data_IF_750531759608
#
_entry.id   IF_750531759608
#
_cell.length_a   1.000
_cell.length_b   1.000
_cell.length_c   1.000
_cell.angle_alpha   90.00
_cell.angle_beta   90.00
_cell.angle_gamma   90.00
#
_symmetry.space_group_name_H-M   'P 1'
#
loop_
_entity.id
_entity.type
_entity.pdbx_description
1 polymer ?
#
# COMPACT_ATOMS: atom_id res chain seq x y z
N UNK A 1 2.18 -20.38 26.24
CA UNK A 1 3.37 -21.13 26.19
C UNK A 1 4.60 -21.14 26.70
N UNK A 2 5.12 -19.91 26.22
CA UNK A 2 6.67 -19.43 26.79
C UNK A 2 6.13 -18.61 28.13
N UNK A 3 5.30 -17.85 28.57
CA UNK A 3 5.36 -17.34 29.40
C UNK A 3 5.19 -18.65 30.61
N UNK A 4 4.23 -19.71 30.62
CA UNK A 4 4.06 -20.38 31.32
C UNK A 4 5.67 -21.17 31.64
N UNK A 5 6.36 -21.33 30.67
CA UNK A 5 7.42 -22.40 30.66
C UNK A 5 8.53 -21.33 31.51
N UNK A 6 7.85 -19.77 31.33
CA UNK A 6 9.37 -18.73 32.41
C UNK A 6 8.65 -18.78 33.60
N UNK A 7 7.19 -18.91 34.18
CA UNK A 7 6.89 -18.84 35.31
C UNK A 7 7.51 -19.93 36.08
N UNK A 8 7.62 -21.54 35.56
CA UNK A 8 7.94 -22.69 36.41
C UNK A 8 9.09 -22.92 36.10
N UNK A 9 10.04 -21.42 35.72
CA UNK A 9 11.19 -22.25 35.40
C UNK A 9 11.90 -23.40 34.67
N UNK A 10 10.78 -23.41 34.09
CA UNK A 10 11.00 -24.91 32.55
C UNK A 10 11.53 -24.52 31.72
N UNK A 11 13.09 -24.29 31.73
CA UNK A 11 14.15 -24.17 31.02
C UNK A 11 14.30 -25.13 29.91
N UNK A 12 13.72 -26.40 29.73
CA UNK A 12 13.58 -27.16 29.02
C UNK A 12 12.52 -27.03 27.72
N UNK A 13 11.72 -26.69 28.49
CA UNK A 13 10.41 -26.49 27.33
C UNK A 13 10.51 -25.04 26.33
N UNK A 14 11.50 -23.95 27.49
CA UNK A 14 11.50 -22.53 26.70
C UNK A 14 12.86 -22.88 25.96
N UNK A 15 13.86 -23.71 26.05
CA UNK A 15 14.58 -24.23 24.70
C UNK A 15 14.30 -24.71 23.89
N UNK A 16 12.87 -25.46 23.81
CA UNK A 16 12.75 -26.03 22.99
C UNK A 16 11.74 -24.98 21.71
N UNK A 17 10.74 -24.23 22.85
CA UNK A 17 9.86 -23.26 22.22
C UNK A 17 11.21 -22.23 21.55
N UNK A 18 12.09 -21.73 22.11
CA UNK A 18 13.12 -20.83 21.13
C UNK A 18 13.99 -22.21 20.06
N UNK A 19 14.04 -23.18 19.76
CA UNK A 19 14.78 -24.02 18.52
C UNK A 19 13.88 -23.91 17.60
N UNK A 20 12.28 -24.53 18.26
CA UNK A 20 11.24 -24.19 17.59
C UNK A 20 10.86 -23.48 16.68
N UNK A 21 10.69 -21.76 17.41
CA UNK A 21 10.63 -20.49 16.51
C UNK A 21 11.64 -20.38 15.76
N UNK A 22 13.04 -20.79 16.33
CA UNK A 22 14.15 -20.30 15.17
C UNK A 22 14.81 -21.46 14.15
N UNK A 23 13.90 -22.32 14.09
CA UNK A 23 13.66 -23.18 13.03
C UNK A 23 12.84 -23.02 11.97
N UNK A 24 11.83 -22.15 12.11
CA UNK A 24 10.62 -21.34 11.12
C UNK A 24 11.04 -20.46 9.83
N UNK A 25 10.58 -20.91 8.60
CA UNK A 25 11.14 -19.85 7.85
C UNK A 25 11.07 -18.45 8.26
N UNK A 26 12.13 -17.87 7.32
CA UNK A 26 12.40 -16.33 7.69
C UNK A 26 12.80 -15.89 9.17
N UNK A 27 12.80 -16.64 9.76
CA UNK A 27 13.69 -16.24 11.32
C UNK A 27 15.08 -16.29 10.81
N UNK A 28 15.12 -15.11 11.28
CA UNK A 28 16.97 -15.07 10.96
C UNK A 28 17.78 -15.40 13.13
N UNK A 29 17.05 -14.91 13.61
CA UNK A 29 17.49 -15.43 15.35
C UNK A 29 16.26 -15.05 16.05
N UNK A 30 16.18 -15.77 17.20
CA UNK A 30 15.61 -15.39 18.38
C UNK A 30 16.10 -15.28 19.60
N UNK A 31 16.70 -14.75 20.51
CA UNK A 31 17.27 -14.36 21.75
C UNK A 31 16.45 -14.34 23.00
N UNK A 32 16.71 -14.20 23.93
CA UNK A 32 16.36 -13.93 25.14
C UNK A 32 17.63 -13.21 26.28
N UNK A 33 17.62 -11.89 26.53
CA UNK A 33 18.93 -11.45 27.24
C UNK A 33 18.29 -11.35 28.56
N UNK A 34 19.06 -11.67 29.85
CA UNK A 34 18.86 -11.35 31.13
C UNK A 34 18.87 -9.33 31.21
N UNK A 35 19.43 -8.82 32.09
CA UNK A 35 19.10 -7.67 32.49
C UNK A 35 20.30 -7.31 32.49
N UNK A 36 21.33 -8.10 32.42
CA UNK A 36 22.67 -7.54 32.53
C UNK A 36 23.05 -7.62 30.62
N UNK A 37 22.31 -8.01 29.41
CA UNK A 37 22.86 -8.01 28.40
C UNK A 37 23.54 -9.28 27.84
N UNK A 38 23.18 -10.50 29.04
CA UNK A 38 24.08 -11.77 28.68
C UNK A 38 22.62 -12.82 28.04
N UNK A 39 23.01 -13.35 26.87
CA UNK A 39 22.05 -14.39 25.74
C UNK A 39 22.30 -15.36 26.80
N UNK A 40 20.87 -15.88 27.24
CA UNK A 40 20.14 -16.79 28.23
C UNK A 40 20.07 -18.22 27.21
N UNK A 41 19.36 -17.86 26.53
CA UNK A 41 18.30 -18.54 25.93
C UNK A 41 18.95 -18.21 23.56
N UNK A 42 18.89 -19.05 22.66
CA UNK A 42 18.89 -18.53 21.86
C UNK A 42 18.73 -19.71 20.48
N UNK A 43 18.01 -19.44 19.22
CA UNK A 43 17.94 -20.28 18.62
C UNK A 43 19.04 -20.79 17.70
N UNK A 44 20.58 -19.95 17.95
CA UNK A 44 21.66 -20.33 17.74
C UNK A 44 22.31 -20.82 18.98
N UNK A 45 22.97 -21.98 19.24
CA UNK A 45 23.52 -22.42 20.67
C UNK A 45 24.94 -21.78 20.78
N UNK A 46 25.53 -21.49 19.91
CA UNK A 46 27.22 -20.75 19.53
C UNK A 46 27.10 -19.40 20.41
N UNK A 47 25.94 -18.91 20.22
CA UNK A 47 26.27 -17.71 21.11
C UNK A 47 25.48 -17.21 22.71
N UNK A 48 25.04 -18.41 23.37
CA UNK A 48 24.59 -18.45 24.03
C UNK A 48 25.41 -18.22 25.40
N UNK A 49 25.13 -17.55 26.37
CA UNK A 49 26.36 -17.05 27.27
C UNK A 49 27.51 -15.95 27.21
N UNK A 50 27.01 -15.43 25.32
CA UNK A 50 27.84 -14.25 25.19
C UNK A 50 27.06 -12.50 25.89
N UNK A 51 27.87 -11.86 25.91
CA UNK A 51 27.48 -11.00 26.81
C UNK A 51 27.58 -9.86 25.23
N UNK A 52 26.06 -9.18 25.16
CA UNK A 52 26.20 -8.33 24.13
C UNK A 52 26.63 -6.94 24.14
N UNK A 53 27.21 -6.30 23.50
CA UNK A 53 27.21 -4.77 23.78
C UNK A 53 25.87 -4.07 24.13
N UNK A 54 25.73 -3.50 25.03
CA UNK A 54 24.63 -2.68 25.16
C UNK A 54 24.36 -1.32 23.93
N UNK A 55 25.47 -1.00 23.29
CA UNK A 55 25.40 -0.53 21.94
C UNK A 55 24.72 -0.81 20.83
N UNK A 56 24.67 -2.70 20.95
CA UNK A 56 24.25 -3.34 19.86
C UNK A 56 23.23 -3.26 19.41
N UNK A 57 22.82 -3.44 18.00
CA UNK A 57 21.18 -3.98 17.85
C UNK A 57 20.51 -4.72 18.65
N UNK A 58 19.57 -4.11 19.20
CA UNK A 58 18.55 -4.97 20.50
C UNK A 58 18.71 -4.54 22.20
N UNK A 59 19.85 -3.82 21.91
CA UNK A 59 19.93 -3.09 23.76
C UNK A 59 19.82 -1.46 23.41
N UNK A 60 20.39 -1.01 22.36
CA UNK A 60 20.89 0.46 22.01
C UNK A 60 19.34 1.41 22.44
N UNK A 61 18.37 1.12 22.08
CA UNK A 61 16.77 1.20 22.29
C UNK A 61 16.51 1.78 23.51
N UNK A 62 16.98 0.61 24.54
CA UNK A 62 17.20 0.49 26.27
C UNK A 62 17.89 1.08 26.98
N UNK A 63 19.14 1.34 26.03
CA UNK A 63 20.48 2.28 26.65
C UNK A 63 21.33 2.92 25.72
N UNK A 64 20.19 3.92 24.81
CA UNK A 64 20.74 5.22 24.68
C UNK A 64 21.26 6.92 25.67
N UNK A 65 20.56 5.89 26.74
CA UNK A 65 20.79 7.04 27.44
C UNK A 65 21.49 6.50 29.07
N UNK A 66 22.21 7.61 29.92
CA UNK A 66 23.21 6.96 31.41
C UNK A 66 21.98 6.51 31.82
N UNK A 67 20.49 6.14 32.10
CA UNK A 67 19.72 5.60 32.51
C UNK A 67 18.84 4.48 31.48
N UNK A 68 19.19 3.51 31.52
CA UNK A 68 18.36 2.00 30.83
C UNK A 68 16.56 2.56 31.07
N UNK A 69 16.10 2.97 29.56
CA UNK A 69 14.82 2.84 29.72
C UNK A 69 13.99 1.92 30.46
N UNK A 70 12.65 2.04 31.13
CA UNK A 70 12.35 0.95 31.88
C UNK A 70 10.77 0.75 30.69
N UNK A 71 10.59 1.43 29.92
CA UNK A 71 9.22 1.20 29.26
C UNK A 71 9.94 1.78 27.86
N UNK A 72 9.40 0.84 27.08
CA UNK A 72 9.60 0.81 25.46
C UNK A 72 8.33 1.21 24.95
N UNK A 73 7.72 1.96 24.17
CA UNK A 73 6.35 2.46 23.54
C UNK A 73 6.80 1.47 22.36
N UNK A 74 5.39 0.90 21.62
CA UNK A 74 4.83 -0.37 20.82
C UNK A 74 5.76 -0.07 19.48
N UNK A 75 5.90 0.93 18.73
CA UNK A 75 6.67 1.65 17.83
C UNK A 75 8.16 1.60 17.81
N UNK A 76 8.55 1.27 19.27
CA UNK A 76 10.19 1.77 19.20
C UNK A 76 10.95 0.03 19.53
N UNK A 77 9.85 -1.00 19.87
CA UNK A 77 10.31 -2.17 19.81
C UNK A 77 10.68 -2.80 18.51
N UNK A 78 10.27 -2.23 17.58
CA UNK A 78 10.40 -2.62 15.95
C UNK A 78 11.59 -1.79 15.24
N UNK A 79 12.62 -2.42 14.56
CA UNK A 79 14.01 -1.77 14.12
C UNK A 79 14.01 -2.47 13.23
N UNK A 80 14.67 -1.96 12.14
CA UNK A 80 15.27 -2.64 10.43
C UNK A 80 16.60 -2.37 10.82
N UNK A 81 17.59 -3.29 10.00
CA UNK A 81 19.13 -3.55 10.30
C UNK A 81 19.43 -4.41 8.98
N UNK A 82 20.93 -4.36 8.85
CA UNK A 82 21.45 -5.44 8.13
C UNK A 82 22.48 -5.89 9.21
N UNK A 83 22.28 -7.30 8.95
CA UNK A 83 22.96 -8.63 9.73
C UNK A 83 24.15 -8.70 9.57
N UNK A 84 25.06 -9.31 9.82
CA UNK A 84 26.59 -9.81 9.98
C UNK A 84 26.55 -10.22 8.82
N UNK A 85 25.89 -10.96 7.65
CA UNK A 85 25.53 -11.71 6.38
C UNK A 85 24.85 -11.26 5.86
N UNK A 86 25.07 -9.41 5.40
CA UNK A 86 24.62 -8.60 4.38
C UNK A 86 22.80 -8.86 4.18
N UNK A 87 22.19 -9.45 5.06
CA UNK A 87 20.83 -9.44 5.19
C UNK A 87 19.93 -8.51 5.78
N UNK A 88 18.68 -7.81 5.28
CA UNK A 88 17.77 -7.15 5.57
C UNK A 88 16.93 -7.65 6.66
N UNK A 89 17.35 -7.18 8.06
CA UNK A 89 16.07 -7.91 9.13
C UNK A 89 15.41 -6.88 9.53
N UNK A 90 14.29 -7.31 9.86
CA UNK A 90 13.27 -6.55 10.92
C UNK A 90 13.19 -7.54 12.08
N UNK A 91 13.53 -6.79 13.41
CA UNK A 91 13.72 -6.97 14.59
C UNK A 91 12.74 -6.53 15.49
N UNK A 92 12.51 -7.49 16.36
CA UNK A 92 11.42 -7.08 17.29
C UNK A 92 12.00 -7.23 19.09
N UNK A 93 12.11 -5.84 19.72
CA UNK A 93 12.71 -6.70 21.10
C UNK A 93 11.59 -5.99 22.11
N UNK A 94 11.38 -6.75 22.87
CA UNK A 94 9.75 -7.18 23.66
C UNK A 94 10.88 -7.01 25.30
N UNK A 95 10.58 -6.48 26.08
CA UNK A 95 10.79 -6.57 27.18
C UNK A 95 9.97 -7.33 28.27
N UNK A 96 10.76 -7.92 29.09
CA UNK A 96 10.11 -9.26 30.03
C UNK A 96 10.21 -8.17 31.16
N UNK A 97 8.76 -7.40 31.42
CA UNK A 97 8.29 -7.42 32.72
C UNK A 97 8.17 -7.98 33.90
N UNK A 98 8.83 -7.36 35.05
CA UNK A 98 8.71 -8.13 36.78
C UNK A 98 6.97 -7.79 37.03
N UNK A 99 6.34 -9.09 36.52
CA UNK A 99 4.73 -9.10 36.96
C UNK A 99 4.60 -9.31 38.38
N UNK A 100 2.96 -9.66 38.98
CA UNK A 100 3.13 -9.91 39.82
C UNK A 100 3.17 -11.25 40.30
N UNK A 101 3.32 -11.80 39.62
CA UNK A 101 3.25 -13.48 39.59
C UNK A 101 4.73 -14.23 39.29
N UNK A 102 5.93 -13.14 38.82
CA UNK A 102 6.94 -13.38 38.59
C UNK A 102 7.63 -12.91 40.02
N UNK A 103 7.57 -12.11 40.63
CA UNK A 103 7.96 -12.02 42.06
C UNK A 103 7.17 -12.71 43.14
N UNK A 104 6.21 -13.28 42.76
CA UNK A 104 5.68 -14.62 44.09
C UNK A 104 6.54 -15.98 43.17
N UNK A 105 6.76 -16.16 42.60
CA UNK A 105 7.66 -17.50 42.13
C UNK A 105 8.25 -17.85 42.72
N UNK A 106 7.76 -19.50 42.93
CA UNK A 106 8.25 -20.63 44.15
C UNK A 106 10.19 -20.40 43.51
N UNK A 107 10.55 -20.47 42.00
CA UNK A 107 11.47 -20.43 41.53
C UNK A 107 13.02 -19.62 41.81
N UNK A 108 12.75 -18.42 41.84
CA UNK A 108 13.48 -16.98 42.33
C UNK A 108 13.21 -16.25 42.67
N UNK A 109 13.81 -15.29 43.68
CA UNK A 109 12.82 -14.53 44.18
C UNK A 109 13.38 -12.93 43.28
N UNK A 110 12.20 -12.16 42.68
CA UNK A 110 12.67 -11.10 41.88
C UNK A 110 12.70 -10.28 42.89
N UNK A 111 13.04 -8.54 43.02
CA UNK A 111 12.90 -7.60 43.89
C UNK A 111 11.87 -6.78 43.17
N UNK A 112 10.69 -6.51 43.63
CA UNK A 112 9.80 -5.27 43.57
C UNK A 112 10.14 -4.31 42.22
N UNK A 113 11.31 -4.09 43.50
CA UNK A 113 11.96 -2.89 42.84
C UNK A 113 12.53 -2.75 41.00
N UNK A 114 12.65 -4.38 41.08
CA UNK A 114 13.37 -4.29 39.26
C UNK A 114 11.98 -4.76 38.73
N UNK A 115 11.87 -3.12 37.50
CA UNK A 115 10.72 -3.77 36.81
C UNK A 115 10.93 -4.96 34.93
N UNK A 116 12.22 -4.44 35.19
CA UNK A 116 12.36 -5.25 33.94
C UNK A 116 13.33 -6.77 34.02
N UNK A 117 12.76 -7.50 33.57
CA UNK A 117 13.86 -9.16 34.14
C UNK A 117 14.96 -9.18 33.01
N UNK A 118 14.17 -9.52 31.98
CA UNK A 118 15.61 -9.47 30.47
C UNK A 118 14.34 -8.47 29.17
N UNK A 119 15.49 -8.79 28.00
CA UNK A 119 14.37 -8.62 26.74
C UNK A 119 14.62 -10.22 26.10
N UNK A 120 13.48 -10.18 25.15
CA UNK A 120 13.23 -11.05 24.22
C UNK A 120 13.44 -10.69 22.73
N UNK A 121 14.49 -10.75 21.84
CA UNK A 121 14.91 -10.41 20.48
C UNK A 121 14.55 -11.36 19.50
N UNK A 122 13.70 -11.01 18.56
CA UNK A 122 13.11 -12.10 17.78
C UNK A 122 13.70 -11.11 16.06
N UNK A 123 14.21 -11.71 15.61
CA UNK A 123 14.77 -11.31 14.05
C UNK A 123 13.98 -11.92 12.70
N UNK A 124 13.01 -11.11 11.86
CA UNK A 124 13.17 -11.85 10.60
C UNK A 124 13.24 -11.38 9.56
N UNK A 125 13.33 -12.09 8.41
CA UNK A 125 14.38 -11.63 7.02
C UNK A 125 12.85 -10.59 6.59
N UNK A 126 13.41 -9.70 6.16
CA UNK A 126 12.50 -8.36 5.45
C UNK A 126 12.75 -8.90 4.07
N UNK A 127 12.93 -9.89 3.66
CA UNK A 127 13.01 -10.36 1.94
C UNK A 127 11.90 -10.78 1.51
N UNK A 128 10.47 -11.81 2.34
CA UNK A 128 9.91 -12.35 1.41
C UNK A 128 8.71 -10.81 1.46
N UNK A 129 8.89 -9.86 2.91
CA UNK A 129 7.80 -8.76 2.68
C UNK A 129 8.19 -7.96 1.93
N UNK A 130 9.41 -7.86 1.52
CA UNK A 130 9.68 -6.61 0.51
C UNK A 130 9.71 -7.29 -0.52
N UNK A 131 9.69 -8.90 -1.27
CA UNK A 131 9.49 -9.10 -2.74
C UNK A 131 7.57 -9.06 -2.57
N UNK A 132 6.84 -9.41 -2.25
CA UNK A 132 5.61 -9.13 -1.95
C UNK A 132 4.79 -7.89 -2.00
N UNK A 133 5.52 -6.76 -1.32
CA UNK A 133 5.14 -5.39 -1.75
C UNK A 133 5.47 -5.21 -3.28
N UNK A 134 6.60 -5.44 -3.85
CA UNK A 134 7.28 -5.08 -5.10
C UNK A 134 6.58 -5.48 -6.17
N UNK A 135 5.64 -6.84 -5.68
CA UNK A 135 4.44 -7.90 -6.53
C UNK A 135 3.69 -7.04 -6.59
N UNK A 136 3.12 -6.23 -5.42
CA UNK A 136 1.86 -5.56 -5.72
C UNK A 136 1.85 -4.29 -5.82
N UNK A 137 2.88 -3.42 -5.76
CA UNK A 137 2.95 -2.11 -6.09
C UNK A 137 3.33 -2.43 -8.16
N UNK A 138 3.83 -3.32 -8.55
CA UNK A 138 3.70 -3.89 -9.99
C UNK A 138 2.34 -4.09 -10.34
N UNK A 139 1.65 -4.72 -10.45
CA UNK A 139 0.08 -5.20 -10.18
C UNK A 139 -0.54 -3.88 -10.28
N UNK A 140 -0.53 -3.34 -9.34
CA UNK A 140 -1.34 -1.97 -8.79
C UNK A 140 -1.00 -1.02 -10.21
N UNK A 141 0.20 -0.92 -10.21
CA UNK A 141 0.71 0.39 -11.83
C UNK A 141 0.25 -0.23 -12.87
N UNK A 142 0.19 -1.59 -13.55
CA UNK A 142 -0.39 -2.05 -14.19
C UNK A 142 -1.91 -1.94 -14.60
N UNK A 143 -2.70 -2.30 -12.98
CA UNK A 143 -4.16 -2.12 -13.13
C UNK A 143 -4.50 -0.39 -13.34
N UNK A 144 -3.45 0.33 -12.65
CA UNK A 144 -3.56 2.12 -13.05
C UNK A 144 -3.41 2.26 -14.37
N UNK A 145 -2.60 1.98 -15.26
CA UNK A 145 -2.62 1.82 -16.44
C UNK A 145 -3.83 1.47 -17.40
N UNK A 146 -3.83 0.43 -16.92
CA UNK A 146 -4.80 -0.42 -17.82
C UNK A 146 -6.27 0.45 -17.54
N UNK A 147 -6.24 0.64 -16.27
CA UNK A 147 -7.64 1.79 -15.95
C UNK A 147 -7.37 3.21 -16.75
N UNK A 148 -6.50 3.75 -16.85
CA UNK A 148 -6.02 4.89 -17.09
C UNK A 148 -6.37 5.04 -18.83
N UNK A 149 -6.05 3.75 -19.21
CA UNK A 149 -6.07 3.45 -20.85
C UNK A 149 -7.61 3.38 -21.60
N UNK A 150 -8.73 2.58 -20.46
CA UNK A 150 -9.99 2.17 -20.78
C UNK A 150 -10.58 3.94 -20.48
N UNK A 151 -10.27 4.24 -19.37
CA UNK A 151 -11.10 5.54 -19.15
C UNK A 151 -10.65 6.51 -20.09
N UNK A 152 -9.61 6.98 -20.48
CA UNK A 152 -9.27 8.10 -21.39
C UNK A 152 -9.72 7.36 -23.27
N UNK A 153 -9.58 5.76 -23.49
CA UNK A 153 -9.87 5.20 -24.60
C UNK A 153 -11.25 5.70 -24.83
N UNK A 154 -12.34 4.95 -24.14
CA UNK A 154 -13.89 5.12 -23.68
C UNK A 154 -14.29 6.67 -23.81
N UNK A 155 -13.97 7.69 -23.09
CA UNK A 155 -14.14 9.01 -23.13
C UNK A 155 -13.83 9.40 -24.36
N UNK A 156 -13.16 8.93 -25.09
CA UNK A 156 -12.63 9.60 -26.27
C UNK A 156 -13.55 9.24 -27.47
N UNK A 157 -13.47 7.34 -27.30
CA UNK A 157 -14.34 6.81 -28.20
C UNK A 157 -16.30 7.24 -28.20
N UNK A 158 -16.42 7.70 -27.29
CA UNK A 158 -17.79 8.13 -26.79
C UNK A 158 -18.05 9.53 -27.38
N UNK A 159 -17.02 10.79 -26.74
CA UNK A 159 -16.77 11.84 -27.80
C UNK A 159 -16.92 11.81 -29.55
N UNK A 160 -15.94 11.04 -29.55
CA UNK A 160 -15.81 10.91 -31.51
C UNK A 160 -17.14 10.31 -31.58
N UNK A 161 -17.69 9.30 -31.26
CA UNK A 161 -19.02 9.11 -31.72
C UNK A 161 -20.36 9.72 -31.63
N UNK A 162 -20.40 9.97 -30.22
CA UNK A 162 -21.78 11.15 -30.37
C UNK A 162 -21.30 12.52 -30.51
N UNK A 163 -20.71 13.40 -30.57
CA UNK A 163 -20.32 14.90 -30.26
C UNK A 163 -19.32 15.22 -31.79
N UNK A 164 -18.16 14.26 -32.20
CA UNK A 164 -17.42 14.69 -33.29
C UNK A 164 -17.81 14.38 -34.51
N UNK A 165 -18.04 13.29 -34.92
CA UNK A 165 -18.69 12.74 -35.99
C UNK A 165 -20.33 13.12 -36.34
N UNK A 166 -20.82 13.54 -35.42
CA UNK A 166 -22.67 14.20 -35.68
C UNK A 166 -22.35 15.63 -36.10
N UNK A 167 -21.59 16.19 -35.33
CA UNK A 167 -20.84 17.97 -35.78
C UNK A 167 -20.24 18.10 -37.14
N UNK A 168 -19.18 17.22 -37.33
CA UNK A 168 -18.58 16.98 -38.76
C UNK A 168 -19.97 17.13 -40.13
N UNK A 169 -20.61 16.03 -39.61
CA UNK A 169 -21.64 15.39 -40.70
C UNK A 169 -22.61 16.92 -40.84
N UNK A 170 -23.04 17.42 -39.35
CA UNK A 170 -23.70 18.30 -39.77
C UNK A 170 -23.09 20.16 -40.35
N UNK A 171 -22.30 19.81 -40.41
CA UNK A 171 -21.14 20.51 -40.80
C UNK A 171 -21.07 20.92 -42.83
N UNK A 172 -20.46 19.32 -42.60
CA UNK A 172 -20.86 18.77 -44.11
C UNK A 172 -22.31 19.15 -44.67
N UNK A 173 -23.32 18.88 -44.00
CA UNK A 173 -24.86 19.28 -44.47
C UNK A 173 -24.78 21.05 -44.76
N UNK A 174 -24.09 21.39 -43.98
CA UNK A 174 -24.71 22.99 -43.84
C UNK A 174 -23.94 23.42 -45.23
N UNK A 175 -23.09 23.02 -45.31
CA UNK A 175 -22.04 23.75 -46.82
C UNK A 175 -22.60 23.25 -48.12
N UNK A 176 -23.21 22.09 -48.27
CA UNK A 176 -23.78 21.63 -49.10
C UNK A 176 -25.10 22.29 -49.43
N UNK A 177 -25.81 22.57 -48.66
CA UNK A 177 -27.38 23.21 -48.48
C UNK A 177 -27.08 24.65 -49.24
N UNK A 178 -26.05 25.11 -48.25
CA UNK A 178 -25.54 26.82 -49.28
C UNK A 178 -25.36 26.22 -50.57
N UNK A 179 -24.81 25.61 -50.59
CA UNK A 179 -23.99 24.99 -52.27
C UNK A 179 -25.74 24.08 -53.52
N UNK A 180 -26.96 24.38 -52.92
CA UNK A 180 -28.00 23.80 -53.10
C UNK A 180 -28.08 22.63 -53.32
N UNK A 181 -27.40 21.51 -52.87
CA UNK A 181 -27.74 20.24 -52.79
C UNK A 181 -28.17 20.01 -51.51
N UNK A 182 -29.97 18.83 -52.07
CA UNK A 182 -30.58 18.39 -51.00
C UNK A 182 -29.97 17.39 -50.80
N UNK A 183 -29.62 17.19 -49.15
CA UNK A 183 -28.99 15.92 -48.52
C UNK A 183 -29.86 15.76 -47.71
N UNK A 184 -29.98 14.49 -47.23
CA UNK A 184 -30.97 13.87 -46.08
C UNK A 184 -30.25 13.78 -44.32
N UNK A 185 -30.32 14.47 -43.84
CA UNK A 185 -29.13 14.26 -42.25
C UNK A 185 -29.68 12.70 -41.75
N UNK A 186 -28.70 12.20 -41.67
CA UNK A 186 -28.39 10.70 -40.61
C UNK A 186 -29.21 11.45 -39.06
N UNK A 187 -29.88 10.05 -38.58
CA UNK A 187 -30.79 10.81 -36.95
C UNK A 187 -29.13 10.61 -35.86
N UNK A 188 -29.56 11.55 -35.42
CA UNK A 188 -27.71 12.19 -34.39
C UNK A 188 -28.98 12.08 -32.73
N UNK A 189 -27.90 11.96 -31.66
CA UNK A 189 -28.48 11.72 -30.15
C UNK A 189 -29.77 13.11 -30.24
N UNK A 190 -30.49 13.29 -29.46
CA UNK A 190 -31.65 14.28 -28.98
C UNK A 190 -31.77 15.54 -29.15
N UNK A 191 -30.33 15.73 -28.44
CA UNK A 191 -29.76 17.51 -28.49
C UNK A 191 -29.39 18.04 -30.01
N UNK A 192 -28.36 17.02 -30.71
CA UNK A 192 -28.22 17.59 -31.74
C UNK A 192 -28.95 17.31 -32.96
N UNK A 193 -30.34 16.27 -32.68
CA UNK A 193 -30.96 16.16 -33.67
C UNK A 193 -32.24 17.59 -33.35
N UNK A 194 -32.31 18.03 -32.23
CA UNK A 194 -33.02 19.77 -31.95
C UNK A 194 -32.68 21.23 -32.91
N UNK A 195 -30.97 20.25 -33.16
CA UNK A 195 -30.12 21.45 -33.70
C UNK A 195 -29.87 21.52 -34.61
N UNK A 196 -30.14 20.22 -35.33
CA UNK A 196 -30.40 19.74 -37.06
C UNK A 196 -31.24 19.82 -37.57
N UNK A 197 -32.49 20.15 -36.51
CA UNK A 197 -33.99 20.78 -36.72
C UNK A 197 -34.03 21.97 -37.24
N UNK A 198 -33.50 22.89 -36.24
CA UNK A 198 -33.36 24.49 -36.28
C UNK A 198 -32.61 24.59 -37.84
N UNK A 199 -31.51 24.37 -37.93
CA UNK A 199 -30.96 24.43 -39.08
C UNK A 199 -31.66 24.04 -40.27
N UNK A 200 -31.91 23.03 -40.40
CA UNK A 200 -32.93 22.61 -41.60
C UNK A 200 -33.97 23.87 -41.33
N UNK A 201 -34.87 24.24 -40.61
CA UNK A 201 -35.68 25.34 -40.77
C UNK A 201 -35.08 26.48 -41.37
N UNK A 202 -33.90 27.07 -40.97
CA UNK A 202 -33.31 28.53 -41.24
C UNK A 202 -33.09 28.13 -42.77
N UNK A 203 -32.04 27.07 -42.92
CA UNK A 203 -32.05 26.53 -44.31
C UNK A 203 -33.37 26.67 -45.58
N UNK A 204 -34.26 26.32 -44.89
CA UNK A 204 -36.03 26.23 -45.93
C UNK A 204 -36.48 27.82 -45.86
N UNK A 205 -36.04 28.82 -44.99
CA UNK A 205 -36.49 29.74 -44.65
C UNK A 205 -35.33 30.89 -45.66
N UNK A 206 -34.05 30.57 -45.97
CA UNK A 206 -33.53 31.14 -47.01
C UNK A 206 -33.70 30.64 -47.87
N UNK A 207 -33.93 29.26 -48.37
CA UNK A 207 -33.91 28.99 -49.96
C UNK A 207 -35.01 29.85 -50.65
N UNK A 208 -36.58 29.50 -49.22
CA UNK A 208 -38.14 30.49 -49.72
C UNK A 208 -37.24 31.60 -49.94
N UNK A 209 -36.91 32.72 -49.49
CA UNK A 209 -36.36 33.56 -49.81
C UNK A 209 -35.80 34.58 -50.66
N UNK A 210 -34.73 33.31 -50.95
CA UNK A 210 -34.02 33.21 -52.41
C UNK A 210 -34.95 33.15 -53.06
N UNK A 211 -35.63 32.13 -53.61
CA UNK A 211 -36.99 32.13 -54.73
C UNK A 211 -38.07 33.29 -54.51
N UNK A 212 -38.59 33.95 -53.63
CA UNK A 212 -39.33 35.15 -53.39
C UNK A 212 -38.70 36.34 -54.56
N UNK A 213 -37.47 36.09 -53.88
CA UNK A 213 -36.41 37.60 -54.54
C UNK A 213 -36.06 37.42 -56.09
N UNK A 214 -36.20 36.18 -56.31
CA UNK A 214 -35.74 35.56 -57.61
C UNK A 214 -37.02 35.90 -58.45
N UNK A 215 -38.37 35.60 -58.37
CA UNK A 215 -39.09 36.25 -58.64
C UNK A 215 -40.08 37.44 -58.62
N UNK A 216 -39.40 38.78 -58.01
CA UNK A 216 -39.51 39.52 -58.00
C UNK A 216 -38.69 40.74 -58.84
N UNK A 217 -37.46 39.80 -59.24
CA UNK A 217 -36.76 40.36 -59.98
C UNK A 217 -36.73 40.15 -61.69
N UNK A 218 -37.98 38.91 -61.71
CA UNK A 218 -38.34 38.61 -63.02
C UNK A 218 -39.75 39.31 -63.73
N UNK A 219 -40.23 39.95 -62.36
CA UNK A 219 -41.55 40.66 -62.85
C UNK A 219 -41.13 42.18 -63.14
N UNK A 220 -39.82 42.64 -62.69
CA UNK A 220 -39.23 44.12 -63.20
C UNK A 220 -38.63 44.11 -64.42
#
# INVERSE_FOLDING_TARGET
STRYAMLRDDRESLANIIDNIGTQENVEHVRIFNKKGLIMFSSNHSETGRLLDKNAAGCIECHSGPVPSATLGDMKQARRFINEKGKDVIAITAPIYNEPGCVQAACHIHTAEQKILGTLDIGLSAVPLVNNLAVMRSRMVIFSIMVLLVTVGGVAALLRRYVFIPLRLLADFTEKAIAGVEQKIPPCAAEIETLAGNIRSLVGELISLRQEKARWKKEE
#
